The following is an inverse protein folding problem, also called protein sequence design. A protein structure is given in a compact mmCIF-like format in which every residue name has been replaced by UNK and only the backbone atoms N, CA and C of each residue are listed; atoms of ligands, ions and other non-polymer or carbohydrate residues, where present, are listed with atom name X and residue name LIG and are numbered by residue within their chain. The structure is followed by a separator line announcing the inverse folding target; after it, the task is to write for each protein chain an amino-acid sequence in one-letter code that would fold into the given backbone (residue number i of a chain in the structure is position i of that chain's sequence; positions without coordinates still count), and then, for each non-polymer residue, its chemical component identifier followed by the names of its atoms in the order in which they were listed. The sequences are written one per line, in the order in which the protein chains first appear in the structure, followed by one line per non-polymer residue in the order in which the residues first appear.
data_IF_576055855178
#
_entry.id   IF_576055855178
#
_cell.length_a   1.000
_cell.length_b   1.000
_cell.length_c   1.000
_cell.angle_alpha   90.00
_cell.angle_beta   90.00
_cell.angle_gamma   90.00
#
_symmetry.space_group_name_H-M   'P 1'
#
loop_
_entity.id
_entity.type
_entity.pdbx_description
1 polymer ?
#
# COMPACT_ATOMS: atom_id res chain seq x y z
N UNK A 1 11.29 5.03 26.04
CA UNK A 1 11.17 6.42 25.90
C UNK A 1 10.66 6.12 23.94
N UNK A 2 9.62 6.75 23.37
CA UNK A 2 9.35 6.71 22.32
C UNK A 2 10.72 8.07 21.57
N UNK A 3 11.26 8.09 20.59
CA UNK A 3 11.95 9.64 20.23
C UNK A 3 10.93 10.16 19.66
N UNK A 4 11.07 11.57 19.81
CA UNK A 4 9.93 12.61 19.32
C UNK A 4 10.24 12.40 17.71
N UNK A 5 8.93 11.64 17.39
CA UNK A 5 8.95 11.73 15.88
C UNK A 5 8.33 13.16 15.23
N UNK A 6 8.27 14.05 16.43
CA UNK A 6 7.30 15.16 15.36
C UNK A 6 8.23 16.46 14.96
N UNK A 7 7.74 16.47 13.63
CA UNK A 7 8.52 17.13 12.58
C UNK A 7 9.27 16.56 11.80
N UNK A 8 9.46 14.99 11.97
CA UNK A 8 10.34 14.16 11.26
C UNK A 8 9.74 14.10 9.30
N UNK A 9 10.73 14.23 9.06
CA UNK A 9 11.00 13.57 7.10
C UNK A 9 10.66 12.41 7.75
N UNK A 10 10.21 11.64 7.10
CA UNK A 10 9.80 9.95 7.37
C UNK A 10 9.41 8.96 5.99
N UNK A 11 10.22 8.08 5.73
CA UNK A 11 10.31 7.25 4.37
C UNK A 11 9.55 6.00 5.00
N UNK A 12 8.49 5.23 4.02
CA UNK A 12 7.73 4.16 4.29
C UNK A 12 7.77 3.02 3.30
N UNK A 13 8.78 2.44 3.22
CA UNK A 13 9.19 0.93 2.56
C UNK A 13 7.81 -0.04 2.10
N UNK A 14 7.76 0.00 1.52
CA UNK A 14 6.37 -1.67 1.10
C UNK A 14 7.68 -2.37 -0.07
N UNK A 15 6.57 -3.54 -0.66
CA UNK A 15 7.28 -4.49 -1.24
C UNK A 15 6.86 -4.11 -3.04
N UNK A 16 6.21 -3.18 -3.19
CA UNK A 16 5.48 -2.73 -4.48
C UNK A 16 6.70 -2.29 -5.47
N UNK A 17 6.53 -1.89 -6.83
CA UNK A 17 7.54 -1.85 -7.92
C UNK A 17 7.86 -0.75 -7.46
N UNK A 18 7.53 0.73 -7.24
CA UNK A 18 7.69 1.42 -6.71
C UNK A 18 8.97 2.08 -5.86
N UNK A 19 9.12 1.17 -5.35
CA UNK A 19 10.29 0.73 -4.49
C UNK A 19 11.65 1.37 -5.35
N UNK A 20 11.67 1.17 -6.19
CA UNK A 20 13.18 1.67 -7.32
C UNK A 20 12.91 3.14 -6.69
N UNK A 21 12.22 3.69 -6.67
CA UNK A 21 12.32 5.34 -6.75
C UNK A 21 12.94 5.79 -4.88
N UNK A 22 13.04 5.11 -4.34
CA UNK A 22 13.69 4.82 -2.95
C UNK A 22 14.91 4.83 -3.24
N UNK A 23 15.33 3.94 -3.89
CA UNK A 23 16.69 3.24 -4.23
C UNK A 23 17.26 4.47 -4.61
N UNK A 24 16.99 5.21 -6.21
CA UNK A 24 17.44 6.03 -6.73
C UNK A 24 17.58 7.57 -5.57
N UNK A 25 16.75 7.75 -5.34
CA UNK A 25 16.44 8.82 -4.26
C UNK A 25 17.68 8.63 -3.08
N UNK A 26 17.99 7.41 -2.96
CA UNK A 26 18.94 7.41 -2.13
C UNK A 26 20.02 7.24 -2.43
N UNK A 27 20.35 6.73 -3.83
CA UNK A 27 21.81 6.82 -4.60
C UNK A 27 21.87 8.37 -4.79
N UNK A 28 21.11 9.83 -4.89
CA UNK A 28 20.79 11.26 -5.60
C UNK A 28 21.26 11.74 -4.20
N UNK A 29 21.24 11.23 -3.08
CA UNK A 29 21.24 11.70 -1.52
C UNK A 29 19.99 12.52 -0.88
N UNK A 30 18.86 12.08 -1.07
CA UNK A 30 17.70 12.35 -0.55
C UNK A 30 17.83 11.83 0.85
N UNK A 31 17.76 12.72 1.77
CA UNK A 31 18.02 12.07 3.43
C UNK A 31 16.48 12.37 3.99
N UNK A 32 16.16 11.28 4.74
CA UNK A 32 14.92 11.17 5.51
C UNK A 32 15.51 10.57 7.17
N UNK A 33 14.98 11.51 8.02
CA UNK A 33 15.13 11.38 9.20
C UNK A 33 14.72 9.64 10.04
N UNK A 34 13.52 9.38 9.38
CA UNK A 34 13.85 7.68 9.69
C UNK A 34 13.04 6.88 8.37
N UNK A 35 13.34 5.98 8.63
CA UNK A 35 13.22 4.84 7.24
C UNK A 35 12.10 3.71 8.12
N UNK A 36 11.33 3.73 7.61
CA UNK A 36 9.89 2.39 8.17
C UNK A 36 9.95 1.40 6.81
N UNK A 37 9.92 0.12 7.57
CA UNK A 37 9.93 -0.87 6.63
C UNK A 37 8.36 -1.68 7.13
N UNK A 38 7.91 -2.06 5.74
CA UNK A 38 6.62 -2.81 5.76
C UNK A 38 6.85 -4.18 6.22
N UNK A 39 6.47 -5.16 6.83
CA UNK A 39 6.52 -6.52 7.13
C UNK A 39 7.97 -7.04 6.85
N UNK A 40 8.25 -7.90 5.34
CA UNK A 40 9.52 -7.83 5.31
C UNK A 40 10.79 -7.33 4.90
N UNK A 41 10.07 -6.20 4.56
CA UNK A 41 11.16 -5.18 3.71
C UNK A 41 12.21 -5.17 4.69
N UNK A 42 12.22 -5.23 6.15
CA UNK A 42 13.48 -5.05 6.80
C UNK A 42 14.78 -5.91 6.71
N UNK A 43 14.57 -7.55 6.17
CA UNK A 43 15.07 -8.05 5.83
C UNK A 43 15.99 -8.22 4.79
N UNK A 44 15.49 -6.90 3.92
CA UNK A 44 16.06 -6.61 2.45
C UNK A 44 16.59 -4.98 2.63
N UNK A 45 16.49 -4.10 3.30
CA UNK A 45 16.60 -2.79 3.49
C UNK A 45 17.12 -2.41 5.08
N UNK A 46 17.94 -2.06 5.09
CA UNK A 46 18.07 -1.21 6.88
C UNK A 46 16.82 -0.63 6.48
N UNK A 47 16.33 -0.41 7.85
CA UNK A 47 15.05 0.83 8.05
C UNK A 47 15.43 0.59 9.70
N UNK A 48 14.47 1.85 10.38
CA UNK A 48 14.97 2.49 11.67
C UNK A 48 13.74 1.66 12.72
N UNK A 49 12.42 1.15 12.04
CA UNK A 49 11.18 0.71 12.77
C UNK A 49 10.65 -0.08 11.37
N UNK A 50 10.03 -1.26 12.28
CA UNK A 50 9.25 -2.30 11.55
C UNK A 50 7.85 -2.32 11.93
N UNK A 51 6.62 -2.53 10.97
CA UNK A 51 5.63 -2.71 11.00
C UNK A 51 5.55 -3.99 10.29
N UNK A 52 4.98 -4.97 11.72
CA UNK A 52 4.04 -6.53 10.83
C UNK A 52 3.14 -6.87 11.89
N UNK A 53 1.99 -6.10 11.71
CA UNK A 53 0.40 -6.15 11.86
C UNK A 53 0.08 -7.92 11.95
N UNK A 54 0.91 -8.97 11.21
CA UNK A 54 1.00 -10.25 11.73
C UNK A 54 1.35 -10.96 12.74
N UNK A 55 0.97 -11.79 13.55
CA UNK A 55 1.84 -12.54 14.23
C UNK A 55 2.83 -12.78 14.44
N UNK A 56 4.43 -12.75 15.16
CA UNK A 56 5.41 -13.10 14.62
C UNK A 56 5.16 -14.78 14.44
N UNK A 57 5.08 -15.26 15.19
CA UNK A 57 4.55 -17.12 15.10
C UNK A 57 4.05 -17.56 13.61
N UNK A 58 3.10 -16.97 12.85
CA UNK A 58 2.62 -16.64 11.51
C UNK A 58 3.84 -17.54 10.75
N UNK A 59 4.87 -16.29 10.95
CA UNK A 59 5.64 -16.91 10.02
C UNK A 59 6.94 -17.50 10.85
N UNK A 60 7.15 -17.95 12.30
CA UNK A 60 7.96 -18.51 12.58
C UNK A 60 7.83 -20.03 12.63
N UNK A 61 5.99 -20.46 12.52
CA UNK A 61 5.76 -21.21 13.26
C UNK A 61 5.49 -22.09 11.89
N UNK A 62 4.50 -21.55 10.41
CA UNK A 62 3.86 -22.01 9.57
C UNK A 62 5.13 -21.21 8.12
N UNK A 63 5.78 -22.42 7.35
CA UNK A 63 6.40 -22.20 6.33
C UNK A 63 5.86 -21.89 5.11
N UNK A 64 4.33 -22.13 4.97
CA UNK A 64 3.64 -21.84 4.22
C UNK A 64 2.64 -20.17 4.45
N UNK A 65 3.29 -19.41 5.31
CA UNK A 65 2.54 -18.10 5.52
C UNK A 65 2.61 -16.70 4.67
N UNK A 66 3.22 -16.95 3.36
CA UNK A 66 3.22 -16.29 2.16
C UNK A 66 4.24 -16.66 1.45
N UNK A 67 4.32 -15.94 0.33
CA UNK A 67 5.94 -15.84 -0.27
C UNK A 67 7.16 -15.19 -0.04
N UNK A 68 6.88 -14.04 1.15
CA UNK A 68 7.95 -13.94 1.89
C UNK A 68 7.77 -14.07 3.37
N UNK A 69 7.66 -16.11 3.42
CA UNK A 69 8.15 -16.49 4.77
C UNK A 69 9.03 -16.51 5.36
N UNK A 70 10.15 -16.97 4.46
CA UNK A 70 11.36 -17.30 4.26
C UNK A 70 11.88 -15.90 5.25
N UNK A 71 11.71 -14.54 4.21
CA UNK A 71 12.85 -13.54 4.72
C UNK A 71 11.95 -13.33 6.27
N UNK A 72 11.02 -12.92 6.28
CA UNK A 72 10.07 -12.41 7.03
C UNK A 72 11.27 -13.57 8.64
N UNK A 73 11.20 -14.73 8.76
CA UNK A 73 11.94 -15.54 9.20
C UNK A 73 13.20 -15.23 9.54
N UNK A 74 13.95 -14.99 8.59
CA UNK A 74 15.14 -15.00 8.29
C UNK A 74 15.42 -13.19 9.30
N UNK A 75 14.62 -12.33 8.72
CA UNK A 75 14.68 -10.90 9.54
C UNK A 75 14.56 -11.00 10.81
N UNK A 76 13.06 -11.78 11.48
CA UNK A 76 13.04 -11.97 12.91
C UNK A 76 13.87 -12.58 13.72
N UNK A 77 14.45 -13.80 13.44
CA UNK A 77 15.82 -14.29 13.82
C UNK A 77 16.95 -14.14 13.95
N UNK A 78 17.22 -13.54 12.53
CA UNK A 78 19.01 -13.29 12.40
C UNK A 78 19.67 -12.02 12.06
N UNK A 79 18.42 -11.06 12.09
CA UNK A 79 19.05 -9.43 11.63
C UNK A 79 19.31 -8.95 12.99
N UNK A 80 20.22 -8.52 12.95
CA UNK A 80 21.17 -8.06 14.22
C UNK A 80 20.32 -6.35 14.22
N UNK A 81 20.81 -5.72 15.56
CA UNK A 81 20.32 -4.37 15.38
C UNK A 81 19.06 -3.54 14.69
N UNK A 82 18.06 -4.68 14.60
CA UNK A 82 17.21 -4.13 13.73
C UNK A 82 15.94 -3.13 14.86
N UNK A 83 15.39 -1.95 14.25
CA UNK A 83 14.47 -1.19 15.25
C UNK A 83 13.21 -1.78 15.85
N UNK A 84 12.32 -1.54 16.76
CA UNK A 84 11.21 -1.90 17.28
C UNK A 84 10.58 -2.60 16.04
N UNK A 85 9.87 -3.52 16.27
CA UNK A 85 8.90 -4.03 15.26
C UNK A 85 7.70 -3.98 16.00
N UNK A 86 6.86 -3.01 15.40
CA UNK A 86 5.23 -3.18 15.59
C UNK A 86 4.64 -4.08 15.22
N UNK A 87 4.13 -5.00 16.91
CA UNK A 87 2.71 -6.04 16.30
C UNK A 87 1.70 -6.17 16.94
N UNK A 88 1.04 -6.72 16.32
CA UNK A 88 -0.46 -7.10 17.26
C UNK A 88 -0.52 -7.86 18.94
N UNK A 89 0.58 -8.49 18.87
CA UNK A 89 1.35 -9.29 19.75
C UNK A 89 2.49 -9.47 19.81
N UNK A 90 3.09 -9.73 21.48
CA UNK A 90 4.12 -10.01 21.55
C UNK A 90 4.63 -11.20 21.35
N UNK A 91 6.17 -11.91 21.06
CA UNK A 91 7.07 -13.15 20.95
C UNK A 91 7.92 -13.46 21.59
N UNK A 92 9.07 -13.88 22.64
CA UNK A 92 9.49 -14.52 23.04
C UNK A 92 10.26 -14.63 22.25
N UNK A 93 10.35 -14.78 21.29
CA UNK A 93 11.50 -15.23 20.28
C UNK A 93 12.09 -14.17 19.75
N UNK A 94 11.69 -12.91 19.63
CA UNK A 94 11.84 -11.74 19.19
C UNK A 94 11.66 -10.66 20.05
N UNK A 95 12.28 -10.50 20.92
CA UNK A 95 12.43 -9.10 21.65
C UNK A 95 12.53 -7.86 20.92
N UNK A 96 12.85 -7.50 19.55
CA UNK A 96 12.31 -6.48 19.58
C UNK A 96 11.05 -5.91 19.04
N UNK A 97 9.67 -7.02 19.59
CA UNK A 97 8.65 -6.55 19.35
C UNK A 97 8.15 -6.26 20.47
N UNK A 98 7.71 -4.75 19.50
CA UNK A 98 6.75 -4.27 20.93
C UNK A 98 4.99 -4.00 20.00
N UNK A 99 4.20 -4.11 21.23
CA UNK A 99 2.75 -3.55 20.79
C UNK A 99 2.96 -2.43 20.30
N UNK A 100 1.76 -2.13 19.20
CA UNK A 100 1.74 -1.23 18.42
C UNK A 100 0.42 -0.45 19.27
N UNK A 101 0.70 0.76 19.59
CA UNK A 101 -0.28 1.56 20.36
C UNK A 101 -1.71 2.10 20.08
N UNK A 102 -2.19 0.98 20.33
CA UNK A 102 -3.95 0.50 19.21
C UNK A 102 -4.59 1.61 19.43
N UNK A 103 -4.84 1.71 20.77
CA UNK A 103 -6.06 2.44 21.74
C UNK A 103 -5.23 4.02 21.88
N UNK A 104 -3.99 4.40 21.80
CA UNK A 104 -3.45 5.65 21.73
C UNK A 104 -4.10 6.23 20.36
N UNK A 105 -3.26 6.07 19.44
CA UNK A 105 -3.75 6.05 17.74
C UNK A 105 -5.09 6.25 17.70
N UNK A 106 -6.33 5.17 17.58
CA UNK A 106 -7.66 5.24 17.32
C UNK A 106 -7.90 6.34 18.76
N UNK A 107 -7.71 6.36 19.82
CA UNK A 107 -8.04 7.81 20.35
C UNK A 107 -7.87 9.15 19.80
N UNK A 108 -6.45 8.96 20.12
CA UNK A 108 -6.02 10.70 18.87
C UNK A 108 -6.89 10.73 17.76
N UNK A 109 -6.72 9.90 16.86
CA UNK A 109 -7.42 10.11 15.65
C UNK A 109 -8.59 10.25 15.53
N UNK A 110 -9.68 9.42 16.22
CA UNK A 110 -10.91 9.43 15.86
C UNK A 110 -11.51 8.16 14.95
N UNK A 111 -11.17 6.96 14.46
CA UNK A 111 -11.39 6.28 13.64
C UNK A 111 -10.34 4.91 13.93
N UNK A 112 -10.94 3.37 13.78
CA UNK A 112 -9.97 2.65 13.41
C UNK A 112 -10.39 1.10 12.36
N UNK A 113 -10.20 2.44 10.79
CA UNK A 113 -10.59 1.89 9.82
C UNK A 113 -8.71 1.52 9.65
N UNK A 114 -8.36 0.06 10.04
CA UNK A 114 -6.76 -0.30 9.89
C UNK A 114 -7.38 -2.03 9.30
N UNK A 115 -7.01 -2.02 7.91
CA UNK A 115 -7.17 -3.38 7.06
C UNK A 115 -5.89 -3.62 6.48
N UNK A 116 -4.84 -2.93 6.84
CA UNK A 116 -3.41 -3.48 6.26
C UNK A 116 -2.67 -2.74 6.57
N UNK A 117 -1.31 -3.20 6.99
CA UNK A 117 0.12 -2.70 7.71
C UNK A 117 0.56 -1.74 7.72
N UNK A 118 -0.04 -1.36 6.00
CA UNK A 118 0.86 0.03 5.90
C UNK A 118 -0.55 1.32 6.39
N UNK A 119 -1.61 1.00 6.21
CA UNK A 119 -2.50 2.01 7.03
C UNK A 119 -2.21 1.81 8.52
N UNK A 120 -1.94 0.80 9.23
CA UNK A 120 -0.91 1.13 10.84
C UNK A 120 0.24 2.09 10.71
N UNK A 121 0.80 2.22 9.89
CA UNK A 121 2.14 2.55 10.01
C UNK A 121 1.90 4.48 9.41
N UNK A 122 0.90 4.34 8.76
CA UNK A 122 0.44 5.59 8.50
C UNK A 122 -0.58 6.04 9.86
N UNK A 123 -1.09 5.87 10.12
CA UNK A 123 -2.01 6.36 11.93
C UNK A 123 -1.26 6.38 12.64
N UNK A 124 0.26 5.39 12.64
CA UNK A 124 1.65 6.01 13.58
C UNK A 124 2.09 7.77 13.52
N UNK A 125 2.45 7.62 11.69
CA UNK A 125 3.35 9.03 11.65
C UNK A 125 2.23 9.68 11.93
N UNK A 126 1.08 9.61 11.52
CA UNK A 126 0.04 10.85 12.08
C UNK A 126 0.08 11.31 13.32
N UNK A 127 -0.53 10.30 14.28
CA UNK A 127 -0.24 9.96 15.71
C UNK A 127 0.94 10.91 15.96
N UNK A 128 2.05 10.61 15.72
CA UNK A 128 3.48 11.44 16.22
C UNK A 128 3.90 12.77 15.62
N UNK A 129 3.04 12.66 14.51
CA UNK A 129 3.28 14.82 14.39
C UNK A 129 4.32 14.62 13.84
N UNK A 130 4.56 13.95 12.47
CA UNK A 130 5.86 13.94 11.49
C UNK A 130 5.50 15.14 10.43
N UNK A 131 6.48 15.45 9.72
CA UNK A 131 6.00 16.71 8.78
C UNK A 131 6.10 16.06 7.94
N UNK A 132 6.54 15.14 7.21
CA UNK A 132 6.49 14.61 5.60
C UNK A 132 6.41 13.10 5.84
N UNK A 133 5.21 12.33 4.93
CA UNK A 133 5.16 11.03 4.80
C UNK A 133 5.87 10.64 3.30
N UNK A 134 6.95 9.80 2.99
CA UNK A 134 7.47 9.54 1.83
C UNK A 134 7.07 8.20 1.24
N UNK A 135 6.00 8.15 0.27
CA UNK A 135 5.89 6.49 0.48
C UNK A 135 6.80 5.80 -1.15
N UNK A 136 6.80 4.22 -0.69
CA UNK A 136 7.99 3.99 -1.42
C UNK A 136 7.32 2.55 -1.45
N UNK A 137 7.38 1.62 -2.89
CA UNK A 137 6.69 0.18 -2.53
C UNK A 137 5.66 0.33 -2.13
N UNK A 138 4.48 0.98 -2.11
CA UNK A 138 3.51 0.84 -1.61
C UNK A 138 1.99 1.29 -2.80
N UNK A 139 2.24 0.11 -3.83
CA UNK A 139 1.56 0.20 -5.07
C UNK A 139 -0.13 -0.38 -5.48
N UNK A 140 -0.64 -0.97 -4.47
CA UNK A 140 -1.37 -1.91 -4.25
C UNK A 140 -1.69 -2.47 -5.27
N UNK A 141 -1.06 -2.84 -6.44
CA UNK A 141 -0.77 -4.12 -7.68
C UNK A 141 -0.77 -5.22 -7.54
N UNK A 142 -1.93 -5.98 -7.35
CA UNK A 142 -1.86 -7.14 -6.57
C UNK A 142 -2.75 -8.24 -7.82
N UNK A 143 -1.94 -8.53 -9.00
CA UNK A 143 -2.50 -9.02 -10.17
C UNK A 143 -3.09 -10.09 -9.99
N UNK A 144 -3.67 -10.64 -9.03
CA UNK A 144 -4.47 -11.86 -8.44
C UNK A 144 -5.35 -11.64 -7.35
N UNK A 145 -5.32 -10.96 -6.60
CA UNK A 145 -6.30 -10.52 -6.06
C UNK A 145 -6.82 -8.69 -6.12
N UNK A 146 -7.35 -8.36 -6.90
CA UNK A 146 -8.24 -6.89 -7.37
C UNK A 146 -8.83 -6.30 -6.27
N UNK A 147 -9.64 -7.15 -5.61
CA UNK A 147 -10.44 -6.61 -4.13
C UNK A 147 -9.77 -6.39 -3.10
N UNK A 148 -8.82 -7.30 -3.10
CA UNK A 148 -7.68 -7.10 -1.87
C UNK A 148 -7.09 -5.72 -2.05
N UNK A 149 -6.43 -5.70 -2.84
CA UNK A 149 -5.67 -4.34 -3.37
C UNK A 149 -6.66 -2.96 -3.14
N UNK A 150 -7.83 -3.44 -3.73
CA UNK A 150 -8.41 -1.77 -3.64
C UNK A 150 -8.86 -1.52 -2.30
N UNK A 151 -9.17 -2.57 -1.30
CA UNK A 151 -9.93 -1.91 -0.07
C UNK A 151 -8.33 -2.08 0.53
N UNK A 152 -7.46 -2.69 0.30
CA UNK A 152 -6.09 -1.38 1.01
C UNK A 152 -6.12 -0.69 0.65
N UNK A 153 -5.66 -0.20 -1.04
CA UNK A 153 -5.86 1.28 -1.22
C UNK A 153 -6.91 2.41 -0.72
N UNK A 154 -8.40 1.78 -0.73
CA UNK A 154 -9.02 2.85 -0.06
C UNK A 154 -8.35 2.96 1.33
N UNK A 155 -8.18 2.40 2.12
CA UNK A 155 -8.33 2.42 3.75
C UNK A 155 -6.51 3.55 3.58
N UNK A 156 -6.00 3.27 2.95
CA UNK A 156 -4.03 3.64 2.68
C UNK A 156 -4.72 5.44 1.91
N UNK A 157 -5.36 5.41 1.35
CA UNK A 157 -6.02 6.55 0.60
C UNK A 157 -6.94 7.58 1.78
N UNK A 158 -7.61 6.99 3.01
CA UNK A 158 -8.15 7.67 3.66
C UNK A 158 -7.72 8.22 4.98
N UNK A 159 -6.87 7.23 4.92
CA UNK A 159 -5.35 7.66 6.43
C UNK A 159 -4.09 8.87 5.68
N UNK A 160 -3.70 8.83 4.22
CA UNK A 160 -3.11 9.95 3.61
C UNK A 160 -4.40 11.52 3.57
N UNK A 161 -5.45 11.02 3.50
CA UNK A 161 -6.30 12.39 3.56
C UNK A 161 -6.75 13.04 4.54
N UNK A 162 -6.68 12.31 6.11
CA UNK A 162 -6.49 12.35 7.25
C UNK A 162 -5.44 13.35 7.57
N UNK A 163 -4.01 12.94 7.39
CA UNK A 163 -2.60 13.36 7.11
C UNK A 163 -2.53 14.44 6.59
N UNK A 164 -3.67 15.04 5.83
CA UNK A 164 -2.89 16.16 4.91
C UNK A 164 -3.82 17.19 5.22
N UNK A 165 -5.20 16.71 5.78
CA UNK A 165 -6.20 17.37 6.83
C UNK A 165 -5.79 17.68 8.12
N UNK A 166 -4.47 17.67 8.62
CA UNK A 166 -3.48 17.84 9.89
C UNK A 166 -2.95 18.39 9.57
N UNK A 167 -2.31 18.71 7.90
CA UNK A 167 -1.08 19.42 7.27
C UNK A 167 0.24 18.64 7.32
N UNK A 168 0.26 16.91 7.17
CA UNK A 168 1.14 16.61 7.23
C UNK A 168 1.70 16.56 5.41
N UNK A 169 2.62 16.63 4.94
CA UNK A 169 2.66 16.29 3.73
C UNK A 169 2.63 14.98 3.18
N UNK A 170 2.28 14.61 2.34
CA UNK A 170 2.45 13.12 1.67
C UNK A 170 3.34 13.30 0.12
N UNK A 171 4.08 12.72 0.04
CA UNK A 171 4.74 12.36 -1.15
C UNK A 171 4.56 10.73 -1.59
N UNK A 172 4.52 10.46 -2.90
CA UNK A 172 4.80 9.07 -3.34
C UNK A 172 5.63 8.87 -4.27
N UNK A 173 6.23 7.84 -4.40
CA UNK A 173 7.08 7.53 -5.62
C UNK A 173 6.11 8.04 -6.89
N UNK A 174 7.26 8.09 -7.83
CA UNK A 174 6.77 8.87 -9.17
C UNK A 174 6.34 7.76 -9.94
N UNK A 175 6.56 6.76 -9.87
CA UNK A 175 6.33 5.27 -10.55
C UNK A 175 5.26 4.62 -9.96
N UNK A 176 4.90 5.29 -8.74
CA UNK A 176 3.27 5.02 -7.80
C UNK A 176 2.08 4.88 -8.37
N UNK A 177 0.89 3.99 -8.60
CA UNK A 177 -0.06 4.19 -8.90
C UNK A 177 -0.96 4.68 -8.11
N UNK A 178 -0.38 4.63 -6.72
CA UNK A 178 -0.77 4.81 -5.51
C UNK A 178 -1.05 6.30 -5.54
N UNK A 179 -2.24 7.11 -5.43
CA UNK A 179 -3.04 8.32 -5.36
C UNK A 179 -2.97 8.85 -6.56
N UNK A 180 -2.84 7.99 -7.74
CA UNK A 180 -3.05 8.18 -9.14
C UNK A 180 -1.49 9.14 -9.75
N UNK A 181 -0.28 8.94 -8.92
CA UNK A 181 1.00 10.17 -8.99
C UNK A 181 1.32 9.66 -10.34
N UNK A 182 1.37 8.46 -10.95
CA UNK A 182 1.95 8.54 -12.09
C UNK A 182 1.05 8.77 -13.42
N UNK A 183 -0.32 9.36 -13.30
CA UNK A 183 -0.65 9.87 -13.90
C UNK A 183 -0.70 11.50 -14.08
N UNK A 184 -0.83 11.87 -15.10
CA UNK A 184 -0.47 13.46 -15.50
C UNK A 184 -1.84 14.50 -14.98
N UNK A 185 -1.64 15.55 -14.58
CA UNK A 185 -2.33 16.35 -13.72
C UNK A 185 -3.80 16.13 -14.45
N UNK A 186 -3.85 16.88 -15.67
CA UNK A 186 -4.78 17.17 -16.44
C UNK A 186 -5.95 15.84 -16.77
N UNK A 187 -4.83 14.62 -16.55
CA UNK A 187 -5.99 13.49 -16.62
C UNK A 187 -6.51 12.83 -15.75
N UNK A 188 -6.16 13.30 -14.16
CA UNK A 188 -6.77 13.31 -13.06
C UNK A 188 -7.91 14.18 -13.38
N UNK A 189 -8.34 15.13 -13.95
CA UNK A 189 -9.78 16.11 -13.40
C UNK A 189 -10.71 15.35 -14.68
N UNK A 190 -11.82 14.17 -14.06
CA UNK A 190 -12.75 13.76 -14.76
C UNK A 190 -13.39 14.29 -15.40
N UNK A 191 -14.26 14.41 -16.56
CA UNK A 191 -14.63 15.46 -17.46
C UNK A 191 -13.82 16.42 -18.32
N UNK A 192 -12.66 17.18 -17.53
CA UNK A 192 -12.00 17.86 -18.03
C UNK A 192 -10.95 17.68 -19.16
N UNK A 193 -10.24 16.32 -18.91
CA UNK A 193 -9.21 16.06 -19.11
C UNK A 193 -9.97 15.39 -21.32
N UNK A 194 -11.21 15.65 -21.47
CA UNK A 194 -12.14 15.57 -22.50
C UNK A 194 -12.44 16.70 -23.25
N UNK A 195 -12.01 18.32 -22.57
CA UNK A 195 -12.34 19.23 -23.41
C UNK A 195 -11.02 19.74 -24.39
N UNK A 196 -9.83 18.90 -24.27
CA UNK A 196 -8.63 19.05 -25.42
C UNK A 196 -8.54 18.09 -26.08
N UNK A 197 -9.44 16.97 -26.06
CA UNK A 197 -9.19 15.59 -27.35
C UNK A 197 -7.93 15.17 -27.91
N UNK A 198 -6.40 14.68 -26.80
CA UNK A 198 -5.12 14.54 -27.33
C UNK A 198 -5.46 13.48 -28.38
N UNK A 199 -4.38 13.95 -29.69
CA UNK A 199 -4.02 12.78 -30.10
C UNK A 199 -3.09 11.36 -29.86
N UNK A 200 -3.80 10.10 -29.81
CA UNK A 200 -3.08 9.18 -29.37
C UNK A 200 -2.80 8.09 -30.57
N UNK A 201 -1.92 7.91 -29.80
CA UNK A 201 -0.82 6.60 -31.41
C UNK A 201 -1.76 5.47 -31.31
N UNK A 202 -2.26 4.64 -32.06
CA UNK A 202 -2.22 3.36 -31.93
C UNK A 202 -1.79 2.43 -32.60
N UNK A 203 -1.36 1.07 -32.72
CA UNK A 203 -0.97 -0.03 -33.56
C UNK A 203 -2.56 -0.82 -33.81
N UNK A 204 -2.81 -0.62 -35.62
CA UNK A 204 -3.83 -1.91 -35.96
C UNK A 204 -3.34 -2.56 -36.78
N UNK A 205 -4.05 -3.86 -37.10
CA UNK A 205 -2.94 -4.72 -37.96
C UNK A 205 -1.36 -4.58 -38.30
N UNK A 206 -0.75 -3.99 -37.32
CA UNK A 206 0.19 -3.79 -37.33
C UNK A 206 0.94 -2.17 -38.21
N UNK A 207 0.07 -1.77 -38.63
CA UNK A 207 -0.01 -0.22 -38.88
C UNK A 207 -0.24 0.87 -37.79
N UNK A 208 0.85 2.10 -37.74
CA UNK A 208 0.45 2.88 -36.72
C UNK A 208 -0.87 3.56 -37.36
N UNK A 209 -1.88 3.99 -35.93
CA UNK A 209 -2.73 5.22 -36.59
C UNK A 209 -2.66 6.29 -35.28
N UNK A 210 -2.97 6.94 -35.93
CA UNK A 210 -2.91 8.52 -34.79
C UNK A 210 -4.97 8.62 -34.95
N UNK A 211 -5.11 8.54 -34.06
CA UNK A 211 -6.43 9.14 -33.74
C UNK A 211 -7.23 9.92 -32.37
N UNK A 212 -8.15 10.33 -32.48
CA UNK A 212 -8.51 10.96 -31.17
C UNK A 212 -9.02 10.83 -29.83
N UNK A 213 -8.51 10.83 -28.96
CA UNK A 213 -8.48 10.03 -27.59
C UNK A 213 -9.57 9.47 -27.10
N UNK A 214 -10.84 10.10 -27.55
CA UNK A 214 -11.90 10.13 -27.40
C UNK A 214 -12.46 8.85 -28.19
N UNK A 215 -12.24 8.95 -29.51
CA UNK A 215 -12.48 7.41 -30.21
C UNK A 215 -11.78 6.53 -29.83
N UNK A 216 -10.50 6.42 -29.62
CA UNK A 216 -9.86 5.37 -28.50
C UNK A 216 -10.04 4.32 -27.47
N UNK A 217 -11.28 5.57 -26.97
CA UNK A 217 -11.51 5.04 -24.97
C UNK A 217 -12.39 4.77 -25.42
N UNK A 218 -13.48 5.24 -26.93
CA UNK A 218 -14.85 4.38 -26.94
C UNK A 218 -14.86 3.26 -27.53
N UNK A 219 -13.61 3.56 -28.51
CA UNK A 219 -13.60 1.81 -29.08
C UNK A 219 -13.04 0.74 -27.83
N UNK A 220 -12.39 1.59 -27.16
CA UNK A 220 -12.26 0.60 -25.30
C UNK A 220 -13.15 0.41 -24.84
N UNK A 221 -14.27 0.99 -24.39
CA UNK A 221 -15.09 0.94 -23.54
C UNK A 221 -16.15 0.14 -24.48
N UNK A 222 -16.52 -0.14 -25.89
CA UNK A 222 -17.37 -1.32 -26.25
C UNK A 222 -16.63 -2.49 -26.65
N UNK A 223 -15.24 -2.69 -26.92
CA UNK A 223 -14.53 -3.77 -26.73
C UNK A 223 -14.90 -4.16 -25.07
N UNK A 224 -14.57 -3.35 -24.11
CA UNK A 224 -14.28 -4.16 -23.05
C UNK A 224 -16.09 -4.47 -22.27
N UNK A 225 -17.05 -3.77 -23.01
CA UNK A 225 -18.67 -4.12 -22.38
C UNK A 225 -19.68 -4.33 -23.75
N UNK A 226 -18.81 -5.30 -24.51
CA UNK A 226 -19.64 -5.72 -25.52
C UNK A 226 -20.45 -7.16 -24.59
N UNK A 227 -21.03 -7.57 -25.38
CA UNK A 227 -22.04 -9.01 -24.76
C UNK A 227 -21.46 -10.01 -24.67
N UNK A 228 -19.95 -10.21 -25.36
CA UNK A 228 -19.39 -10.79 -25.79
C UNK A 228 -18.23 -11.09 -24.42
N UNK A 229 -17.50 -9.86 -24.27
CA UNK A 229 -16.69 -9.68 -23.35
C UNK A 229 -17.84 -9.33 -21.62
N UNK A 230 -18.66 -9.53 -21.35
CA UNK A 230 -19.22 -9.69 -20.41
C UNK A 230 -19.72 -11.05 -20.37
N UNK A 231 -20.01 -11.95 -21.32
CA UNK A 231 -19.89 -13.29 -21.28
C UNK A 231 -18.61 -13.77 -20.58
N UNK A 232 -17.98 -13.65 -21.28
CA UNK A 232 -16.34 -13.87 -20.97
C UNK A 232 -15.46 -13.80 -19.50
N UNK A 233 -16.20 -13.69 -18.95
CA UNK A 233 -15.76 -13.32 -17.52
C UNK A 233 -16.90 -13.99 -16.56
N UNK A 234 -15.97 -14.84 -15.94
CA UNK A 234 -16.78 -15.67 -15.01
C UNK A 234 -17.30 -14.75 -13.96
N UNK A 235 -18.52 -15.58 -13.12
CA UNK A 235 -18.90 -14.68 -12.70
C UNK A 235 -17.98 -14.80 -11.17
N UNK A 236 -18.14 -13.69 -10.85
CA UNK A 236 -17.31 -13.54 -9.45
C UNK A 236 -18.32 -13.65 -8.47
N UNK A 237 -18.43 -15.45 -8.14
CA UNK A 237 -19.02 -15.83 -6.66
C UNK A 237 -18.38 -15.07 -5.51
N UNK A 238 -18.70 -14.14 -5.22
CA UNK A 238 -18.23 -13.46 -3.93
C UNK A 238 -18.96 -14.83 -3.26
N UNK A 239 -17.88 -15.55 -2.94
CA UNK A 239 -18.07 -16.68 -2.01
C UNK A 239 -17.96 -16.10 -0.51
N UNK A 240 -18.96 -16.37 0.15
CA UNK A 240 -18.90 -16.24 1.88
C UNK A 240 -17.33 -17.00 1.67
N UNK A 241 -16.32 -15.97 2.55
CA UNK A 241 -15.19 -16.85 2.85
C UNK A 241 -15.57 -17.09 4.44
N UNK A 242 -15.63 -18.50 4.44
CA UNK A 242 -16.12 -19.19 5.74
C UNK A 242 -14.86 -18.52 6.50
N UNK A 243 -14.93 -17.55 7.66
CA UNK A 243 -14.03 -17.29 8.53
C UNK A 243 -14.26 -18.22 9.90
N UNK A 244 -13.22 -19.00 9.67
CA UNK A 244 -12.95 -20.08 11.02
C UNK A 244 -13.61 -19.39 12.32
N UNK A 245 -14.80 -19.81 12.52
CA UNK A 245 -15.40 -19.56 14.01
C UNK A 245 -16.49 -18.28 13.96
N UNK A 246 -17.03 -18.13 12.72
CA UNK A 246 -18.45 -17.35 12.60
C UNK A 246 -19.60 -18.34 11.83
N UNK A 247 -20.14 -18.54 12.89
CA UNK A 247 -21.67 -19.08 12.10
C UNK A 247 -22.42 -17.80 11.77
N UNK A 248 -22.71 -17.84 10.54
CA UNK A 248 -23.88 -17.18 9.56
C UNK A 248 -25.09 -17.83 10.09
N UNK A 249 -26.10 -17.44 11.05
CA UNK A 249 -27.55 -18.09 10.96
C UNK A 249 -28.17 -17.41 10.12
N UNK A 250 -28.47 -18.37 8.78
CA UNK A 250 -29.30 -18.43 7.35
C UNK A 250 -30.39 -18.76 8.48
N UNK A 251 -31.17 -17.68 8.74
CA UNK A 251 -32.52 -17.77 8.71
C UNK A 251 -33.52 -16.46 8.41
N UNK A 252 -33.40 -16.65 6.45
CA UNK A 252 -34.64 -16.04 6.26
C UNK A 252 -35.60 -16.65 4.76
#
# INVERSE_FOLDING_TARGET
MIENLAGKNVAILGLGGSIHDYVMNKINSAEFDEVWGINSIGGVMHVDRTFMMDPASRFLDDIKAGTQTGIAKEFLLKTPNKGPIYSCCLDDRVPEIELYPLVDVITDLGFSYFNNTVAYALGFAIHNKVETINLFGIDFSYKKNINFAEAGRACCEFWCAIALARGIRIETAKTSGFLDTNIPANEKLYGYHRLEDPLVQTIEDGQIKIVPQSEYVSQKEEELTSPEALDAREPVVIGRHDIPGVTYNDKR
#
